data_IF_134391055325
#
_entry.id   IF_134391055325
#
_cell.length_a   1.000
_cell.length_b   1.000
_cell.length_c   1.000
_cell.angle_alpha   90.00
_cell.angle_beta   90.00
_cell.angle_gamma   90.00
#
_symmetry.space_group_name_H-M   'P 1'
#
loop_
_entity.id
_entity.type
_entity.pdbx_description
1 polymer ?
#
# COMPACT_ATOMS: atom_id res chain seq x y z
N UNK A 1 16.26 -1.11 -21.22
CA UNK A 1 16.00 -2.08 -20.64
C UNK A 1 14.44 -1.96 -20.38
N UNK A 2 13.44 -3.00 -20.86
CA UNK A 2 12.53 -3.48 -20.65
C UNK A 2 12.09 -4.13 -19.16
N UNK A 3 11.44 -3.79 -18.30
CA UNK A 3 11.55 -4.60 -17.53
C UNK A 3 10.69 -5.93 -17.71
N UNK A 4 10.94 -6.77 -17.18
CA UNK A 4 9.85 -8.03 -17.30
C UNK A 4 8.84 -8.02 -16.60
N UNK A 5 7.46 -8.33 -17.20
CA UNK A 5 6.30 -8.46 -15.98
C UNK A 5 6.93 -9.31 -14.96
N UNK A 6 7.39 -10.07 -14.67
CA UNK A 6 7.88 -10.92 -13.43
C UNK A 6 8.73 -10.08 -12.48
N UNK A 7 9.49 -8.91 -13.53
CA UNK A 7 10.27 -7.95 -12.25
C UNK A 7 9.72 -6.96 -12.10
N UNK A 8 8.73 -6.91 -12.86
CA UNK A 8 7.54 -5.61 -12.41
C UNK A 8 6.49 -6.14 -11.09
N UNK A 9 6.43 -7.25 -10.83
CA UNK A 9 5.54 -8.57 -10.10
C UNK A 9 6.49 -8.16 -8.88
N UNK A 10 7.59 -8.26 -9.04
CA UNK A 10 8.44 -8.59 -7.95
C UNK A 10 8.90 -7.46 -7.14
N UNK A 11 9.08 -6.34 -7.76
CA UNK A 11 8.85 -4.85 -6.98
C UNK A 11 7.44 -4.25 -6.70
N UNK A 12 6.71 -4.64 -7.29
CA UNK A 12 5.06 -4.79 -6.25
C UNK A 12 5.56 -5.45 -4.78
N UNK A 13 5.40 -6.63 -5.44
CA UNK A 13 5.21 -7.48 -4.02
C UNK A 13 6.23 -6.97 -2.73
N UNK A 14 7.58 -6.68 -3.43
CA UNK A 14 8.88 -6.26 -2.18
C UNK A 14 8.08 -4.83 -1.40
N UNK A 15 7.85 -3.93 -2.15
CA UNK A 15 6.78 -2.73 -1.68
C UNK A 15 5.23 -3.02 -0.96
N UNK A 16 4.46 -3.59 -1.22
CA UNK A 16 3.65 -4.21 -0.25
C UNK A 16 4.05 -4.53 1.08
N UNK A 17 5.16 -5.38 0.92
CA UNK A 17 6.03 -5.89 2.59
C UNK A 17 6.46 -5.22 2.80
N UNK A 18 7.19 -3.79 2.62
CA UNK A 18 8.26 -2.77 2.85
C UNK A 18 7.00 -1.67 3.74
N UNK A 19 5.94 -1.80 3.25
CA UNK A 19 4.66 -1.28 3.77
C UNK A 19 3.94 -1.19 4.74
N UNK A 20 3.97 -2.97 4.63
CA UNK A 20 3.23 -4.06 6.12
C UNK A 20 4.32 -4.18 7.06
N UNK A 21 6.05 -3.79 6.60
CA UNK A 21 6.67 -3.49 8.05
C UNK A 21 7.00 -2.24 8.62
N UNK A 22 6.44 -1.51 7.54
CA UNK A 22 6.49 0.00 8.41
C UNK A 22 5.30 0.39 9.27
N UNK A 23 4.03 -0.42 8.68
CA UNK A 23 2.71 -0.36 9.83
C UNK A 23 3.11 -1.02 10.92
N UNK A 24 3.49 -2.04 10.87
CA UNK A 24 3.71 -3.03 12.07
C UNK A 24 5.02 -2.11 12.73
N UNK A 25 5.69 -1.93 12.49
CA UNK A 25 7.05 -1.16 13.42
C UNK A 25 6.72 0.42 14.33
N UNK A 26 5.59 0.85 13.75
CA UNK A 26 4.87 2.31 14.05
C UNK A 26 3.33 1.84 14.71
N UNK A 27 3.14 0.23 14.72
CA UNK A 27 2.10 -0.01 15.59
C UNK A 27 0.60 0.18 15.21
N UNK A 28 0.97 0.77 14.04
CA UNK A 28 -0.65 1.04 13.03
C UNK A 28 -1.49 -0.21 12.49
N UNK A 29 -2.99 -0.05 13.27
CA UNK A 29 -3.65 -1.31 12.79
C UNK A 29 -4.37 -0.82 11.84
N UNK A 30 -5.24 -1.98 11.12
CA UNK A 30 -5.75 -2.03 10.10
C UNK A 30 -7.41 -1.01 10.00
N UNK A 31 -7.63 -1.25 11.69
CA UNK A 31 -8.45 -0.17 11.95
C UNK A 31 -8.68 1.18 11.65
N UNK A 32 -7.41 1.36 12.07
CA UNK A 32 -6.75 3.05 11.95
C UNK A 32 -6.89 3.29 10.63
N UNK A 33 -6.04 2.61 9.54
CA UNK A 33 -5.75 2.90 8.35
C UNK A 33 -7.32 2.51 7.60
N UNK A 34 -8.20 2.33 8.29
CA UNK A 34 -9.98 1.61 7.83
C UNK A 34 -10.81 3.19 7.70
N UNK A 35 -10.45 3.58 8.97
CA UNK A 35 -10.77 5.12 9.24
C UNK A 35 -10.30 6.14 8.58
N UNK A 36 -8.99 6.65 8.38
CA UNK A 36 -8.34 7.53 7.52
C UNK A 36 -8.64 7.52 6.65
N UNK A 37 -9.36 6.22 5.38
CA UNK A 37 -9.67 6.51 4.46
C UNK A 37 -11.34 6.61 4.01
N UNK A 38 -12.30 6.09 5.16
CA UNK A 38 -13.55 6.07 5.17
C UNK A 38 -13.64 4.42 4.37
N UNK A 39 -13.38 3.17 5.28
CA UNK A 39 -13.62 2.22 4.57
C UNK A 39 -13.53 1.32 5.28
N UNK A 40 -13.80 -0.22 4.90
CA UNK A 40 -13.47 -1.12 5.76
C UNK A 40 -11.79 -1.88 6.21
N UNK A 41 -11.82 -2.31 7.44
CA UNK A 41 -10.61 -3.12 7.42
C UNK A 41 -10.42 -3.90 6.25
N UNK A 42 -11.22 -4.96 5.81
CA UNK A 42 -11.05 -5.97 4.95
C UNK A 42 -10.41 -5.31 3.27
N UNK A 43 -10.95 -4.29 3.23
CA UNK A 43 -10.29 -2.95 1.81
C UNK A 43 -9.33 -3.16 2.29
N UNK A 44 -9.00 -2.22 3.50
CA UNK A 44 -7.83 -2.39 3.56
C UNK A 44 -7.05 -3.34 3.21
N UNK A 45 -6.90 -4.88 4.36
CA UNK A 45 -6.24 -5.77 3.63
C UNK A 45 -6.52 -6.42 2.29
N UNK A 46 -7.35 -6.00 1.14
CA UNK A 46 -6.98 -6.12 -0.18
C UNK A 46 -6.28 -4.97 -0.39
N UNK A 47 -6.59 -3.69 -0.18
CA UNK A 47 -5.63 -2.67 -0.59
C UNK A 47 -3.94 -2.93 -0.94
N UNK A 48 -3.81 -3.14 0.50
CA UNK A 48 -2.14 -3.87 1.21
C UNK A 48 -1.84 -5.20 0.58
N UNK A 49 -2.85 -5.88 -0.48
CA UNK A 49 -2.36 -6.97 -0.27
C UNK A 49 -2.37 -7.02 -2.41
N UNK A 50 -2.66 -5.85 -2.95
CA UNK A 50 -2.42 -5.18 -4.10
C UNK A 50 -3.72 -5.83 -4.73
N UNK A 51 -4.85 -6.27 -4.44
CA UNK A 51 -5.54 -6.75 -4.64
C UNK A 51 -6.70 -5.41 -5.85
N UNK A 52 -6.77 -4.33 -5.58
CA UNK A 52 -7.40 -3.25 -5.36
C UNK A 52 -6.00 -1.90 -6.35
N UNK A 53 -6.52 -1.87 -7.70
CA UNK A 53 -5.49 -1.47 -8.65
C UNK A 53 -6.47 -0.34 -9.16
N UNK A 54 -7.56 0.34 -8.64
CA UNK A 54 -7.93 1.21 -9.88
C UNK A 54 -7.61 2.80 -9.15
N UNK A 55 -8.14 3.85 -9.87
CA UNK A 55 -7.57 5.26 -9.28
C UNK A 55 -7.96 5.65 -7.81
N UNK A 56 -9.36 5.52 -7.49
CA UNK A 56 -9.34 5.14 -5.88
C UNK A 56 -8.78 4.94 -5.38
N UNK A 57 -8.36 3.12 -5.32
CA UNK A 57 -7.49 2.45 -4.72
C UNK A 57 -6.22 3.53 -4.68
N UNK A 58 -5.62 4.02 -5.67
CA UNK A 58 -4.18 4.12 -5.73
C UNK A 58 -4.44 5.88 -4.74
N UNK A 59 -5.19 6.80 -4.81
CA UNK A 59 -5.66 7.88 -3.87
C UNK A 59 -5.69 7.54 -2.81
N UNK A 60 -6.23 6.19 -2.23
CA UNK A 60 -6.69 5.88 -0.83
C UNK A 60 -5.42 5.58 -0.38
N UNK A 61 -4.23 4.94 -1.30
CA UNK A 61 -2.98 4.50 -0.95
C UNK A 61 -2.14 5.64 -0.85
N UNK A 62 -2.00 6.39 -1.68
CA UNK A 62 -1.30 7.92 -1.35
C UNK A 62 -1.54 8.39 -0.24
N UNK A 63 -2.88 8.72 0.78
CA UNK A 63 -3.46 9.18 1.54
C UNK A 63 -2.71 8.18 3.04
N UNK A 64 -3.14 7.01 3.15
CA UNK A 64 -2.22 6.04 3.72
C UNK A 64 -0.61 6.48 4.09
N UNK A 65 -0.25 6.62 2.72
CA UNK A 65 1.44 6.68 2.64
C UNK A 65 1.60 7.89 3.72
N UNK A 66 1.02 9.35 3.20
CA UNK A 66 0.80 10.74 3.71
C UNK A 66 0.51 10.40 5.03
N UNK A 67 -0.38 9.67 5.85
CA UNK A 67 -0.93 9.92 6.80
C UNK A 67 0.53 8.86 7.83
N UNK A 68 1.08 7.79 7.39
CA UNK A 68 1.84 6.64 7.65
C UNK A 68 3.32 7.53 8.33
N UNK A 69 3.20 8.45 7.22
CA UNK A 69 4.95 9.37 6.73
C UNK A 69 5.89 8.46 5.74
N UNK A 70 5.04 7.17 5.69
CA UNK A 70 5.61 6.08 4.91
C UNK A 70 6.57 6.21 3.28
N UNK A 71 7.61 7.02 3.40
CA UNK A 71 8.17 7.33 1.66
C UNK A 71 9.02 6.37 0.46
N UNK A 72 8.52 5.23 0.96
CA UNK A 72 8.73 4.31 0.25
C UNK A 72 9.43 4.27 -1.12
N UNK A 73 10.04 3.43 -1.88
CA UNK A 73 10.70 3.39 -3.46
C UNK A 73 9.07 3.04 -4.44
N UNK A 74 9.04 4.62 -5.11
CA UNK A 74 8.39 4.89 -5.87
C UNK A 74 7.13 3.54 -6.59
N UNK A 75 6.02 3.55 -5.89
CA UNK A 75 4.81 3.07 -5.77
C UNK A 75 4.31 3.57 -6.67
N UNK A 76 4.37 4.65 -7.01
CA UNK A 76 3.10 5.53 -7.94
C UNK A 76 3.87 6.00 -9.06
N UNK A 77 5.19 5.28 -9.54
CA UNK A 77 6.03 5.95 -11.18
C UNK A 77 4.98 5.01 -12.26
#
# INVERSE_FOLDING_TARGET
>A
MHMSVKEARRTLKRAYGDFQIHLDENEISRKELADVIGTSEQYVSRLLNGREDSKSAKEKLRTLFQYTGYHGDNWLA
#
